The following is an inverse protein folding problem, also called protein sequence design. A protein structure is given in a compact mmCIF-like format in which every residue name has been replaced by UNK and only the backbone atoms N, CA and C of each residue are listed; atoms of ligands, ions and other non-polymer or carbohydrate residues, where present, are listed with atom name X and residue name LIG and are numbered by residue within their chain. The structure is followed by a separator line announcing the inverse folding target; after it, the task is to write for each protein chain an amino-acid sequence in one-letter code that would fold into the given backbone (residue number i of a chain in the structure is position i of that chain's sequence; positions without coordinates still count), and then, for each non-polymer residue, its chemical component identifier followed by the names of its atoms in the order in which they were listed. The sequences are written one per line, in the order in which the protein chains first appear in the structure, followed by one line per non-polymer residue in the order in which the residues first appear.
data_IF_495220790590
#
_entry.id   IF_495220790590
#
_cell.length_a   1.000
_cell.length_b   1.000
_cell.length_c   1.000
_cell.angle_alpha   90.00
_cell.angle_beta   90.00
_cell.angle_gamma   90.00
#
_symmetry.space_group_name_H-M   'P 1'
#
loop_
_entity.id
_entity.type
_entity.pdbx_description
1 polymer ?
#
# COMPACT_ATOMS: atom_id res chain seq x y z
N UNK A 1 13.34 -20.69 22.85
CA UNK A 1 13.60 -19.15 23.73
C UNK A 1 12.46 -19.66 25.12
N UNK A 2 12.62 -19.41 26.39
CA UNK A 2 11.22 -19.17 26.79
C UNK A 2 10.66 -17.58 26.33
N UNK A 3 9.07 -18.09 26.65
CA UNK A 3 7.84 -16.89 26.15
C UNK A 3 8.55 -15.80 26.69
N UNK A 4 9.26 -15.75 27.65
CA UNK A 4 9.34 -14.21 28.35
C UNK A 4 10.45 -13.49 27.72
N UNK A 5 11.29 -14.26 27.14
CA UNK A 5 12.52 -13.57 26.34
C UNK A 5 11.97 -13.78 24.76
N UNK A 6 11.28 -14.06 24.16
CA UNK A 6 10.82 -14.01 22.91
C UNK A 6 9.81 -12.39 22.70
N UNK A 7 8.75 -12.21 23.86
CA UNK A 7 8.06 -11.19 23.82
C UNK A 7 9.18 -9.96 24.41
N UNK A 8 9.64 -10.35 25.19
CA UNK A 8 11.06 -9.21 25.20
C UNK A 8 12.06 -8.53 24.31
N UNK A 9 12.56 -10.02 23.38
CA UNK A 9 13.40 -9.53 22.42
C UNK A 9 12.80 -9.00 21.34
N UNK A 10 11.37 -9.27 21.23
CA UNK A 10 10.53 -8.79 19.84
C UNK A 10 10.30 -7.50 20.38
N UNK A 11 10.10 -7.01 21.59
CA UNK A 11 10.06 -5.15 22.30
C UNK A 11 11.36 -4.86 21.98
N UNK A 12 12.66 -5.24 22.13
CA UNK A 12 13.70 -4.60 22.28
C UNK A 12 14.46 -4.57 21.08
N UNK A 13 14.38 -5.80 20.21
CA UNK A 13 14.84 -5.34 18.95
C UNK A 13 14.30 -4.09 17.48
N UNK A 14 13.14 -3.69 17.92
CA UNK A 14 12.76 -2.46 17.80
C UNK A 14 13.88 -1.50 18.09
N UNK A 15 13.84 -1.29 19.45
CA UNK A 15 14.18 -0.09 20.07
C UNK A 15 15.86 0.05 19.99
N UNK A 16 16.76 -1.16 20.26
CA UNK A 16 17.99 -1.02 20.34
C UNK A 16 18.48 -2.20 19.68
N UNK A 17 19.95 -2.22 19.43
CA UNK A 17 20.92 -3.14 18.91
C UNK A 17 20.69 -4.57 19.99
N UNK A 18 20.43 -5.99 19.55
CA UNK A 18 20.47 -6.82 20.40
C UNK A 18 21.39 -8.13 19.53
N UNK A 19 22.58 -8.07 20.63
CA UNK A 19 23.48 -9.65 20.35
C UNK A 19 23.12 -10.70 21.39
N UNK A 20 22.33 -11.87 20.64
CA UNK A 20 22.30 -12.75 21.17
C UNK A 20 23.07 -13.45 22.15
N UNK A 21 23.53 -14.25 23.12
CA UNK A 21 24.56 -14.77 23.40
C UNK A 21 23.98 -15.53 24.86
N UNK A 22 24.65 -16.75 24.75
CA UNK A 22 24.69 -18.01 25.65
C UNK A 22 25.36 -17.86 26.92
N UNK A 23 24.89 -17.49 28.23
CA UNK A 23 25.45 -16.97 29.60
C UNK A 23 25.32 -18.21 30.08
N UNK A 24 27.00 -17.95 30.70
CA UNK A 24 27.14 -19.51 31.80
C UNK A 24 27.94 -20.91 31.00
N UNK A 25 28.45 -20.38 29.78
CA UNK A 25 28.62 -22.01 28.83
C UNK A 25 29.42 -22.90 29.79
N UNK A 26 30.06 -22.65 30.50
CA UNK A 26 30.84 -23.31 31.58
C UNK A 26 29.74 -24.40 32.08
N UNK A 27 28.07 -24.55 32.34
CA UNK A 27 27.39 -25.38 32.45
C UNK A 27 27.05 -26.05 31.55
N UNK A 28 27.49 -26.46 30.42
CA UNK A 28 26.78 -26.71 29.03
C UNK A 28 28.07 -27.86 28.42
N UNK A 29 27.96 -28.77 28.07
CA UNK A 29 28.90 -29.61 27.28
C UNK A 29 29.06 -28.60 25.59
N UNK A 30 30.21 -29.12 24.92
CA UNK A 30 30.39 -28.89 23.80
C UNK A 30 29.25 -29.28 22.59
N UNK A 31 28.57 -30.03 22.67
CA UNK A 31 27.91 -31.14 22.12
C UNK A 31 25.61 -30.02 22.47
N UNK A 32 25.71 -30.05 23.71
CA UNK A 32 24.68 -29.13 24.01
C UNK A 32 24.40 -28.03 23.59
N UNK A 33 26.01 -27.66 23.37
CA UNK A 33 26.36 -25.71 23.37
C UNK A 33 25.68 -26.06 21.65
N UNK A 34 26.15 -26.59 20.75
CA UNK A 34 26.07 -26.41 19.48
C UNK A 34 24.47 -26.79 19.17
N UNK A 35 23.46 -27.87 19.54
CA UNK A 35 22.28 -28.29 19.60
C UNK A 35 21.92 -26.72 20.12
N UNK A 36 21.50 -26.68 21.19
CA UNK A 36 21.47 -24.86 21.64
C UNK A 36 21.65 -24.00 20.97
N UNK A 37 22.64 -23.79 20.12
CA UNK A 37 23.17 -22.54 19.08
C UNK A 37 22.12 -22.67 18.22
N UNK A 38 21.84 -24.10 17.44
CA UNK A 38 21.31 -24.31 16.36
C UNK A 38 19.68 -24.17 16.58
N UNK A 39 19.16 -24.59 17.81
CA UNK A 39 17.75 -24.06 18.53
C UNK A 39 17.35 -22.55 18.62
N UNK A 40 18.42 -22.15 19.32
CA UNK A 40 18.18 -20.77 19.71
C UNK A 40 18.40 -19.50 17.96
N UNK A 41 19.17 -20.05 17.07
CA UNK A 41 18.79 -19.22 15.80
C UNK A 41 17.60 -19.47 14.78
N UNK A 42 17.03 -21.29 15.24
CA UNK A 42 15.77 -21.24 14.42
C UNK A 42 14.44 -20.46 15.67
N UNK A 43 14.44 -20.46 16.91
CA UNK A 43 13.39 -19.15 17.85
C UNK A 43 13.71 -17.84 17.32
N UNK A 44 15.58 -17.22 16.55
CA UNK A 44 15.03 -16.09 16.44
C UNK A 44 14.71 -15.86 15.12
N UNK A 45 14.65 -16.71 14.07
CA UNK A 45 13.59 -16.22 13.01
C UNK A 45 12.95 -16.75 13.04
N UNK A 46 12.22 -17.66 14.01
CA UNK A 46 10.47 -18.06 13.67
C UNK A 46 10.05 -17.20 14.91
N UNK A 47 10.42 -15.72 15.71
CA UNK A 47 9.92 -14.49 16.48
C UNK A 47 10.43 -13.36 15.30
N UNK A 48 11.35 -13.75 14.23
CA UNK A 48 11.16 -12.35 13.32
C UNK A 48 12.23 -11.47 14.08
N UNK A 49 12.96 -12.02 15.35
CA UNK A 49 13.88 -11.29 16.26
C UNK A 49 14.84 -10.33 14.99
N UNK A 50 15.19 -9.00 15.30
CA UNK A 50 16.48 -8.55 14.81
C UNK A 50 17.50 -8.50 15.25
N UNK A 51 18.47 -9.61 14.78
CA UNK A 51 19.78 -8.98 15.91
C UNK A 51 20.92 -8.48 14.91
N UNK A 52 21.55 -7.70 15.85
CA UNK A 52 22.98 -7.24 15.16
C UNK A 52 23.83 -8.19 15.00
N UNK A 53 24.87 -8.08 13.79
CA UNK A 53 24.67 -7.29 12.94
C UNK A 53 23.90 -7.63 11.69
N UNK A 54 23.83 -8.99 11.38
CA UNK A 54 22.90 -9.79 10.60
C UNK A 54 21.86 -9.15 9.84
N UNK A 55 20.96 -8.55 11.17
CA UNK A 55 19.16 -7.97 10.04
C UNK A 55 20.00 -6.38 9.66
N UNK A 56 21.21 -6.06 9.33
CA UNK A 56 21.16 -4.51 9.06
C UNK A 56 21.90 -4.94 7.33
N UNK A 57 21.49 -3.66 6.50
CA UNK A 57 21.61 -3.68 5.20
C UNK A 57 23.33 -3.71 4.51
N UNK A 58 24.02 -2.37 6.06
CA UNK A 58 24.85 -1.87 5.84
C UNK A 58 25.66 -3.12 6.45
N UNK A 59 26.10 -4.36 5.87
CA UNK A 59 26.73 -5.56 5.76
C UNK A 59 28.45 -4.74 6.80
N UNK A 60 28.47 -5.03 8.01
CA UNK A 60 29.75 -4.10 8.60
C UNK A 60 31.15 -5.14 7.97
N UNK A 61 31.66 -4.60 6.95
CA UNK A 61 32.99 -4.86 6.56
C UNK A 61 33.56 -5.09 7.89
N UNK A 62 34.36 -6.41 8.01
CA UNK A 62 35.29 -7.57 8.95
C UNK A 62 34.76 -8.12 9.52
N UNK A 63 33.24 -8.07 9.63
CA UNK A 63 32.90 -9.06 10.60
C UNK A 63 32.38 -10.09 10.53
N UNK A 64 32.20 -10.83 9.54
CA UNK A 64 31.58 -12.34 8.87
C UNK A 64 32.33 -13.11 9.61
N UNK A 65 33.48 -13.57 9.84
CA UNK A 65 34.17 -14.46 10.77
C UNK A 65 33.58 -14.44 12.16
N UNK A 66 33.20 -13.36 12.72
CA UNK A 66 32.76 -12.97 14.04
C UNK A 66 31.11 -13.55 14.25
N UNK A 67 30.37 -13.30 12.91
CA UNK A 67 29.05 -13.89 12.77
C UNK A 67 29.19 -15.07 12.82
N UNK A 68 29.79 -15.86 12.22
CA UNK A 68 29.89 -17.70 12.47
C UNK A 68 29.72 -18.03 14.32
N UNK A 69 30.19 -17.06 14.87
CA UNK A 69 30.46 -17.88 16.61
C UNK A 69 28.95 -16.86 16.84
N UNK A 70 27.73 -16.67 16.66
CA UNK A 70 26.49 -15.86 17.03
C UNK A 70 25.97 -17.06 16.94
N UNK A 71 24.74 -16.92 17.84
CA UNK A 71 25.50 -16.87 19.67
C UNK A 71 26.37 -17.27 20.36
N UNK A 72 26.83 -15.99 20.75
CA UNK A 72 28.36 -15.78 21.71
C UNK A 72 28.29 -16.90 22.35
N UNK A 73 28.87 -17.82 23.10
CA UNK A 73 29.24 -18.88 24.38
C UNK A 73 29.57 -18.01 25.58
N UNK A 74 29.70 -17.59 26.18
CA UNK A 74 30.47 -16.75 27.14
C UNK A 74 30.89 -17.27 28.56
N UNK A 75 31.57 -17.18 29.06
CA UNK A 75 31.74 -17.37 30.62
C UNK A 75 32.39 -16.05 31.17
N UNK A 76 31.54 -15.73 32.60
CA UNK A 76 32.49 -14.32 32.93
C UNK A 76 32.95 -14.70 34.00
N UNK A 77 33.90 -14.09 34.30
CA UNK A 77 34.73 -14.13 35.93
C UNK A 77 35.40 -12.95 36.23
N UNK A 78 35.21 -12.01 37.31
CA UNK A 78 36.45 -11.74 38.05
C UNK A 78 37.52 -11.76 39.21
N UNK A 79 37.62 -13.19 38.98
CA UNK A 79 38.74 -13.69 39.82
C UNK A 79 39.75 -14.04 38.68
N UNK A 80 40.87 -13.36 39.07
CA UNK A 80 42.21 -13.55 38.25
C UNK A 80 43.01 -14.62 39.21
N UNK A 81 43.65 -16.09 38.43
CA UNK A 81 44.54 -16.79 38.86
C UNK A 81 45.55 -17.40 37.87
N UNK A 82 47.05 -17.33 38.36
CA UNK A 82 47.70 -17.43 38.05
C UNK A 82 47.62 -18.96 37.08
N UNK A 83 47.57 -18.95 35.44
CA UNK A 83 47.91 -20.58 34.96
C UNK A 83 48.85 -20.20 34.17
N UNK A 84 49.93 -21.39 34.12
CA UNK A 84 50.59 -21.56 33.99
C UNK A 84 51.90 -20.16 33.85
N UNK A 85 52.38 -19.35 34.45
CA UNK A 85 52.90 -18.74 34.28
C UNK A 85 51.96 -17.03 34.63
N UNK A 86 51.07 -16.71 33.41
CA UNK A 86 50.02 -15.96 33.59
C UNK A 86 48.99 -15.65 33.87
N UNK A 87 49.08 -14.70 34.54
CA UNK A 87 47.55 -13.97 35.26
C UNK A 87 46.36 -14.04 34.25
N UNK A 88 45.71 -14.78 34.33
CA UNK A 88 44.43 -15.35 33.51
C UNK A 88 42.82 -14.90 34.00
N UNK A 89 41.92 -13.99 33.52
CA UNK A 89 40.66 -14.28 34.27
C UNK A 89 40.30 -16.01 34.22
N UNK A 90 39.66 -16.14 35.28
CA UNK A 90 39.17 -17.27 35.07
C UNK A 90 38.09 -18.22 36.45
N UNK A 91 37.91 -19.13 35.74
CA UNK A 91 36.42 -19.59 37.11
C UNK A 91 37.42 -20.86 37.80
N UNK A 92 37.54 -21.01 38.94
CA UNK A 92 37.92 -22.47 39.67
C UNK A 92 36.90 -23.57 40.01
N UNK A 93 37.00 -24.49 39.63
CA UNK A 93 36.14 -25.67 40.27
C UNK A 93 36.82 -27.13 40.81
N UNK A 94 36.17 -27.70 41.41
CA UNK A 94 36.91 -28.68 41.95
C UNK A 94 37.70 -29.56 40.86
N UNK A 95 37.17 -29.70 39.70
CA UNK A 95 37.31 -30.75 38.84
C UNK A 95 38.21 -29.72 37.39
N UNK A 96 38.94 -28.69 38.16
CA UNK A 96 39.69 -27.94 36.87
C UNK A 96 38.96 -26.37 36.72
N UNK A 97 39.95 -25.54 36.52
CA UNK A 97 40.07 -24.22 35.92
C UNK A 97 39.41 -23.98 34.51
N UNK A 98 38.49 -22.57 34.66
CA UNK A 98 38.26 -22.34 32.89
C UNK A 98 38.36 -21.15 32.62
N UNK A 99 39.64 -20.81 32.11
CA UNK A 99 39.81 -19.34 31.07
C UNK A 99 38.93 -18.95 30.62
N UNK A 100 38.44 -17.62 30.69
CA UNK A 100 37.81 -16.83 30.08
C UNK A 100 38.08 -16.58 29.14
N UNK A 101 39.13 -16.20 28.76
CA UNK A 101 40.10 -15.36 27.50
C UNK A 101 40.65 -16.37 26.57
N UNK A 102 39.90 -17.87 26.61
CA UNK A 102 40.06 -18.68 25.71
C UNK A 102 39.46 -19.51 24.73
N UNK A 103 39.85 -19.32 23.48
CA UNK A 103 38.73 -19.80 22.58
C UNK A 103 38.23 -20.91 22.72
N UNK A 104 38.71 -21.60 22.65
CA UNK A 104 38.41 -23.41 23.44
C UNK A 104 37.50 -23.35 24.46
N UNK A 105 37.28 -22.23 25.60
CA UNK A 105 36.64 -22.54 26.50
C UNK A 105 35.61 -21.64 26.42
N UNK A 106 35.19 -20.33 25.87
CA UNK A 106 34.92 -19.27 25.78
C UNK A 106 34.91 -18.30 24.24
N UNK A 107 33.79 -18.13 23.77
CA UNK A 107 33.61 -17.03 22.87
C UNK A 107 33.79 -15.76 23.08
N UNK A 108 34.40 -15.19 24.44
CA UNK A 108 34.04 -14.00 25.21
C UNK A 108 35.29 -13.20 23.99
N UNK A 109 36.50 -13.91 23.52
CA UNK A 109 37.38 -13.15 22.66
C UNK A 109 36.65 -12.28 21.32
N UNK A 110 35.87 -13.29 20.82
CA UNK A 110 35.26 -13.06 19.93
C UNK A 110 34.13 -11.84 20.01
N UNK A 111 33.84 -12.00 20.90
CA UNK A 111 32.81 -11.08 21.36
C UNK A 111 33.23 -9.71 21.83
N UNK A 112 34.34 -9.86 22.49
CA UNK A 112 34.93 -8.38 22.69
C UNK A 112 35.43 -7.88 21.32
N UNK A 113 36.25 -8.58 20.49
CA UNK A 113 36.54 -8.13 19.14
C UNK A 113 35.29 -7.25 18.32
N UNK A 114 34.46 -8.13 18.07
CA UNK A 114 33.00 -7.67 17.70
C UNK A 114 32.39 -6.51 18.46
N UNK A 115 32.63 -5.92 19.46
CA UNK A 115 31.96 -5.05 20.64
C UNK A 115 33.05 -3.94 20.79
N UNK A 116 34.22 -4.35 20.80
CA UNK A 116 35.47 -2.97 20.99
C UNK A 116 35.89 -2.71 20.08
N UNK A 117 36.39 -3.14 18.78
CA UNK A 117 37.35 -3.20 17.87
C UNK A 117 36.61 -2.96 16.32
N UNK A 118 35.87 -4.05 15.74
CA UNK A 118 35.16 -3.88 14.67
C UNK A 118 33.91 -3.01 14.84
N UNK A 119 33.03 -3.56 15.61
CA UNK A 119 31.49 -3.04 14.78
C UNK A 119 31.06 -1.78 16.37
N UNK A 120 31.97 -1.12 16.86
CA UNK A 120 31.77 -0.46 18.00
C UNK A 120 31.32 0.86 17.17
N UNK A 121 31.51 1.51 15.95
CA UNK A 121 31.39 2.58 15.37
C UNK A 121 30.30 2.49 14.86
N UNK A 122 29.19 1.28 14.12
CA UNK A 122 28.29 0.63 13.27
C UNK A 122 27.15 0.72 15.05
N UNK A 123 27.56 0.19 15.82
CA UNK A 123 26.38 -0.15 17.07
C UNK A 123 26.22 1.36 17.28
N UNK A 124 26.93 2.49 16.96
CA UNK A 124 26.68 3.87 17.57
C UNK A 124 25.62 4.51 16.43
N UNK A 125 26.15 4.28 15.32
CA UNK A 125 25.45 4.58 13.76
C UNK A 125 24.51 3.95 13.78
N UNK A 126 24.27 2.60 14.09
CA UNK A 126 22.62 2.31 13.60
C UNK A 126 21.63 3.06 15.03
N UNK A 127 22.33 2.31 16.47
CA UNK A 127 21.66 3.43 17.34
C UNK A 127 21.39 4.99 16.95
N UNK A 128 22.09 5.36 16.19
CA UNK A 128 21.21 7.03 16.31
C UNK A 128 20.46 7.21 14.77
N UNK A 129 20.67 6.47 13.29
CA UNK A 129 20.42 6.53 12.12
C UNK A 129 19.08 5.69 12.07
N UNK A 130 18.80 4.80 12.95
CA UNK A 130 17.69 3.82 12.89
C UNK A 130 17.20 3.81 13.92
N UNK A 131 17.46 3.65 15.48
CA UNK A 131 16.46 3.40 16.54
C UNK A 131 16.31 4.87 16.54
N UNK A 132 17.25 6.02 17.33
CA UNK A 132 16.56 6.93 17.87
C UNK A 132 15.77 7.98 16.56
N UNK A 133 16.55 7.63 15.28
CA UNK A 133 15.28 8.78 14.55
C UNK A 133 13.95 7.91 14.95
N UNK A 134 13.94 7.11 14.49
CA UNK A 134 12.68 6.02 14.83
C UNK A 134 11.74 6.21 15.91
N UNK A 135 12.43 6.58 17.13
CA UNK A 135 11.80 6.87 18.37
C UNK A 135 11.76 8.32 18.26
N UNK A 136 12.23 9.48 17.25
CA UNK A 136 12.71 10.88 17.21
C UNK A 136 11.92 11.16 16.31
N UNK A 137 11.20 10.36 15.39
CA UNK A 137 9.92 10.87 14.24
C UNK A 137 8.56 10.05 15.28
N UNK A 138 8.57 9.00 16.16
CA UNK A 138 7.57 8.75 16.63
C UNK A 138 6.91 9.81 17.58
N UNK A 139 7.57 10.26 18.38
CA UNK A 139 7.53 11.05 19.34
C UNK A 139 7.08 12.60 18.46
N UNK A 140 7.95 12.97 17.30
CA UNK A 140 7.26 14.09 16.43
C UNK A 140 5.85 13.38 16.08
N UNK A 141 5.76 13.06 15.72
CA UNK A 141 4.25 12.30 14.99
C UNK A 141 3.06 12.28 16.47
N UNK A 142 3.38 12.28 17.76
CA UNK A 142 2.63 12.31 18.64
C UNK A 142 1.81 13.54 18.96
N UNK A 143 0.35 13.27 19.20
CA UNK A 143 -0.51 14.03 19.86
C UNK A 143 -0.03 14.51 21.01
N UNK A 144 -0.08 15.80 21.34
CA UNK A 144 0.39 16.50 22.48
C UNK A 144 2.03 16.52 22.52
N UNK A 145 2.54 16.41 21.43
CA UNK A 145 4.01 17.33 21.39
C UNK A 145 3.94 18.56 22.64
N UNK A 146 4.96 19.12 23.69
CA UNK A 146 5.48 19.79 23.71
C UNK A 146 5.77 20.81 23.04
N UNK A 147 5.16 21.87 22.75
CA UNK A 147 5.42 22.71 21.87
C UNK A 147 6.76 23.36 21.61
N UNK A 148 7.35 23.01 20.10
CA UNK A 148 8.46 23.35 20.22
C UNK A 148 9.28 24.02 20.99
N UNK A 149 10.65 24.29 20.87
CA UNK A 149 11.29 25.80 21.53
C UNK A 149 11.68 26.32 20.76
N UNK A 150 11.41 26.45 19.58
CA UNK A 150 11.52 26.95 18.27
C UNK A 150 10.42 26.91 17.48
N UNK A 151 9.65 28.50 17.85
CA UNK A 151 8.38 29.11 17.26
C UNK A 151 8.06 28.94 16.11
N UNK A 152 8.58 28.48 14.78
CA UNK A 152 8.97 28.32 13.58
C UNK A 152 8.26 26.95 13.27
N UNK A 153 8.64 26.03 13.99
CA UNK A 153 8.17 24.64 13.33
C UNK A 153 6.62 24.58 13.60
N UNK A 154 5.93 25.67 14.91
CA UNK A 154 4.48 25.00 14.82
C UNK A 154 3.72 25.86 13.58
N UNK A 155 4.13 27.03 12.95
CA UNK A 155 3.84 27.83 12.20
C UNK A 155 3.37 26.69 10.80
N UNK A 156 4.12 26.35 10.57
CA UNK A 156 4.71 24.94 9.38
C UNK A 156 3.60 23.92 9.09
N UNK A 157 3.31 23.44 10.52
CA UNK A 157 2.14 22.55 10.52
C UNK A 157 1.06 22.96 10.58
N UNK A 158 0.54 23.94 11.08
CA UNK A 158 -0.80 24.98 11.21
C UNK A 158 -0.89 25.27 10.04
N UNK A 159 0.04 26.15 9.04
CA UNK A 159 -0.48 26.41 7.83
C UNK A 159 -0.61 25.02 6.70
N UNK A 160 -0.17 23.83 6.87
CA UNK A 160 -0.23 22.94 5.96
C UNK A 160 -1.69 22.38 6.40
N UNK A 161 -1.88 21.80 7.66
CA UNK A 161 -3.26 21.43 8.03
C UNK A 161 -4.31 22.82 7.53
N UNK A 162 -3.68 23.28 7.73
CA UNK A 162 -5.27 25.13 7.24
C UNK A 162 -5.44 24.87 6.02
N UNK A 163 -4.16 24.70 5.36
CA UNK A 163 -4.05 24.65 3.46
C UNK A 163 -4.56 23.76 3.20
N UNK A 164 -4.83 22.21 3.83
CA UNK A 164 -5.58 21.15 3.22
C UNK A 164 -6.89 21.23 3.69
N UNK A 165 -7.38 21.91 5.15
CA UNK A 165 -8.80 21.88 5.26
C UNK A 165 -9.45 22.91 4.14
N UNK A 166 -9.20 23.84 3.90
CA UNK A 166 -9.07 25.13 2.78
C UNK A 166 -9.57 24.73 1.35
N UNK A 167 -8.29 23.56 0.93
CA UNK A 167 -8.56 23.16 -0.10
C UNK A 167 -9.57 22.56 0.01
N UNK A 168 -9.98 21.38 0.89
CA UNK A 168 -10.86 20.24 0.95
C UNK A 168 -12.27 21.21 0.81
N UNK A 169 -12.41 22.03 1.58
CA UNK A 169 -13.58 22.88 1.69
C UNK A 169 -13.84 23.78 -0.03
N UNK A 170 -13.10 24.15 -0.82
CA UNK A 170 -13.07 24.85 -1.89
C UNK A 170 -13.51 23.55 -2.54
N UNK A 171 -12.45 22.45 -2.43
CA UNK A 171 -12.99 21.33 -3.35
C UNK A 171 -14.44 21.33 -3.58
N UNK A 172 -14.82 20.78 -1.73
CA UNK A 172 -16.86 20.80 -1.72
C UNK A 172 -17.56 21.49 -2.44
N UNK A 173 -16.88 22.87 -1.99
CA UNK A 173 -17.76 24.27 -2.79
C UNK A 173 -17.77 23.79 -4.30
N UNK A 174 -16.60 23.31 -4.74
CA UNK A 174 -16.36 23.53 -6.44
C UNK A 174 -17.48 21.94 -6.78
N UNK A 175 -17.40 21.38 -5.88
CA UNK A 175 -18.50 19.82 -6.77
C UNK A 175 -20.11 20.34 -6.26
N UNK A 176 -20.45 21.05 -5.59
CA UNK A 176 -21.52 20.92 -5.35
C UNK A 176 -21.71 22.18 -6.43
N UNK A 177 -21.42 23.16 -6.84
CA UNK A 177 -21.28 23.96 -7.77
C UNK A 177 -21.30 23.60 -9.16
N UNK A 178 -21.14 22.34 -9.45
CA UNK A 178 -20.91 21.86 -10.74
C UNK A 178 -22.16 20.70 -10.59
N UNK A 179 -22.52 20.08 -9.55
CA UNK A 179 -23.80 19.37 -9.19
C UNK A 179 -24.78 20.39 -9.36
N UNK A 180 -24.93 21.10 -9.21
CA UNK A 180 -26.15 22.61 -9.15
C UNK A 180 -26.55 23.04 -10.81
N UNK A 181 -25.15 23.00 -11.29
CA UNK A 181 -24.83 23.33 -12.69
C UNK A 181 -25.75 22.69 -14.03
N UNK A 182 -25.37 20.79 -13.30
CA UNK A 182 -25.47 19.96 -14.19
C UNK A 182 -26.98 19.72 -13.81
N UNK A 183 -28.06 20.03 -12.43
CA UNK A 183 -29.26 20.03 -12.75
C UNK A 183 -30.07 20.92 -12.92
N UNK A 184 -29.31 22.67 -13.43
CA UNK A 184 -30.21 23.20 -13.67
C UNK A 184 -29.70 23.25 -15.58
N UNK A 185 -29.00 22.46 -15.88
CA UNK A 185 -28.76 22.05 -17.61
C UNK A 185 -29.95 20.53 -18.10
N UNK A 186 -29.90 20.18 -16.78
CA UNK A 186 -30.93 18.91 -17.16
C UNK A 186 -32.37 19.50 -17.14
N UNK A 187 -32.49 19.98 -16.02
CA UNK A 187 -34.04 20.82 -16.39
C UNK A 187 -34.22 21.78 -17.73
N UNK A 188 -33.52 22.57 -17.87
CA UNK A 188 -33.69 23.65 -18.64
C UNK A 188 -33.47 22.67 -20.60
N UNK A 189 -32.43 21.35 -20.56
CA UNK A 189 -32.62 20.55 -21.58
C UNK A 189 -34.12 19.31 -21.59
N UNK A 190 -34.78 19.13 -20.84
CA UNK A 190 -35.95 18.35 -20.25
C UNK A 190 -36.83 19.43 -20.72
N UNK A 191 -36.45 20.45 -20.89
CA UNK A 191 -37.84 21.80 -20.99
C UNK A 191 -37.52 21.63 -22.71
N UNK A 192 -36.62 22.04 -22.83
CA UNK A 192 -36.33 21.93 -24.44
C UNK A 192 -36.41 20.82 -25.42
N UNK A 193 -36.73 19.21 -24.74
CA UNK A 193 -37.23 18.13 -25.11
C UNK A 193 -38.55 18.28 -25.57
N UNK A 194 -39.22 18.53 -24.09
CA UNK A 194 -40.65 18.50 -24.55
C UNK A 194 -41.01 19.87 -25.46
N UNK A 195 -40.56 21.31 -25.73
CA UNK A 195 -41.12 21.78 -26.48
C UNK A 195 -40.71 20.83 -27.95
N UNK A 196 -39.92 20.72 -28.13
CA UNK A 196 -39.53 19.89 -29.26
C UNK A 196 -40.26 18.77 -29.83
N UNK A 197 -40.85 17.95 -28.47
CA UNK A 197 -41.61 16.57 -28.70
C UNK A 197 -43.19 17.08 -28.96
N UNK A 198 -43.39 18.57 -28.33
CA UNK A 198 -44.66 18.98 -28.69
C UNK A 198 -44.50 19.73 -29.88
N UNK A 199 -43.69 20.41 -30.61
CA UNK A 199 -43.90 21.08 -32.05
C UNK A 199 -43.82 19.45 -33.26
N UNK A 200 -43.16 18.63 -32.73
CA UNK A 200 -43.22 17.04 -33.02
C UNK A 200 -44.82 16.74 -33.37
N UNK A 201 -45.01 16.49 -32.31
CA UNK A 201 -46.83 16.15 -32.35
C UNK A 201 -47.63 16.78 -32.93
N UNK A 202 -47.58 18.09 -32.64
CA UNK A 202 -48.30 19.11 -33.64
C UNK A 202 -47.82 18.91 -34.85
N UNK A 203 -47.18 19.02 -35.74
CA UNK A 203 -46.68 18.32 -37.24
C UNK A 203 -47.11 17.31 -37.43
N UNK A 204 -47.07 16.18 -36.47
CA UNK A 204 -47.90 14.60 -36.68
C UNK A 204 -48.62 14.78 -36.99
N UNK A 205 -49.78 15.55 -36.11
CA UNK A 205 -51.10 15.71 -36.18
C UNK A 205 -51.84 16.49 -37.72
N UNK A 206 -51.04 17.54 -38.25
CA UNK A 206 -50.96 18.67 -39.32
C UNK A 206 -50.82 17.62 -40.42
N UNK A 207 -50.03 16.58 -40.61
CA UNK A 207 -49.14 16.23 -41.54
C UNK A 207 -50.65 14.64 -41.75
N UNK A 208 -51.53 14.20 -40.56
CA UNK A 208 -52.16 13.57 -40.09
C UNK A 208 -53.26 13.54 -41.00
N UNK A 209 -53.86 14.94 -40.58
CA UNK A 209 -54.98 15.58 -41.32
C UNK A 209 -54.51 16.03 -43.22
N UNK A 210 -53.50 16.37 -43.33
CA UNK A 210 -53.12 16.62 -44.67
C UNK A 210 -53.63 14.84 -45.67
N UNK A 211 -52.74 13.98 -44.60
CA UNK A 211 -53.04 12.80 -45.45
C UNK A 211 -54.29 12.22 -45.76
N UNK A 212 -55.28 12.71 -44.59
CA UNK A 212 -56.69 11.96 -44.56
C UNK A 212 -57.12 12.52 -46.22
N UNK A 213 -57.12 14.14 -45.91
CA UNK A 213 -57.92 15.42 -47.35
C UNK A 213 -57.22 13.76 -48.27
N UNK A 214 -55.57 13.89 -48.62
CA UNK A 214 -55.36 13.29 -49.88
C UNK A 214 -55.89 11.67 -49.67
N UNK A 215 -56.19 10.96 -49.14
CA UNK A 215 -56.84 10.12 -49.20
C UNK A 215 -58.40 9.94 -49.56
N UNK A 216 -58.99 11.30 -49.14
CA UNK A 216 -60.44 11.75 -49.16
C UNK A 216 -60.50 11.79 -51.03
N UNK A 217 -59.46 12.39 -51.45
CA UNK A 217 -59.40 12.83 -52.46
C UNK A 217 -59.29 11.48 -53.89
N UNK A 218 -58.22 10.59 -53.17
CA UNK A 218 -57.60 9.28 -53.96
C UNK A 218 -59.18 8.75 -53.80
N UNK A 219 -60.19 8.37 -52.69
CA UNK A 219 -61.45 7.39 -53.22
C UNK A 219 -62.18 8.79 -53.63
N UNK A 220 -62.62 9.37 -54.07
CA UNK A 220 -63.48 10.46 -54.83
C UNK A 220 -63.22 9.74 -56.25
N UNK A 221 -61.41 10.04 -56.39
CA UNK A 221 -61.17 9.85 -57.94
C UNK A 221 -61.24 8.51 -58.28
N UNK A 222 -61.26 7.24 -57.25
CA UNK A 222 -61.01 6.05 -57.73
C UNK A 222 -63.00 6.25 -57.55
N UNK A 223 -63.74 6.66 -56.81
CA UNK A 223 -65.13 6.24 -57.18
C UNK A 223 -65.73 6.98 -58.61
N UNK A 224 -65.02 7.48 -59.17
CA UNK A 224 -65.27 8.43 -60.59
C UNK A 224 -64.53 7.32 -61.41
N UNK A 225 -63.66 6.86 -61.08
CA UNK A 225 -62.49 5.94 -62.26
C UNK A 225 -63.76 4.29 -62.10
N UNK A 226 -64.21 4.26 -60.79
CA UNK A 226 -64.86 2.82 -60.64
C UNK A 226 -66.25 3.23 -61.83
N UNK A 227 -66.63 4.30 -61.35
CA UNK A 227 -68.33 4.84 -62.70
C UNK A 227 -68.27 5.26 -63.63
N UNK A 228 -66.50 5.45 -64.03
CA UNK A 228 -66.73 5.28 -65.46
C UNK A 228 -66.25 4.17 -65.94
N UNK A 229 -65.56 3.18 -65.47
CA UNK A 229 -65.55 2.19 -65.38
C UNK A 229 -66.74 1.68 -65.91
N UNK A 230 -67.64 1.67 -65.06
CA UNK A 230 -69.06 0.79 -64.82
C UNK A 230 -69.83 1.59 -66.10
N UNK A 231 -69.87 2.36 -66.42
CA UNK A 231 -70.45 3.31 -68.17
C UNK A 231 -69.89 2.69 -68.85
N UNK A 232 -68.52 2.62 -69.14
CA UNK A 232 -67.37 1.95 -70.26
C UNK A 232 -68.21 0.17 -70.22
N UNK A 233 -68.75 -0.22 -69.33
CA UNK A 233 -69.13 -1.86 -69.36
C UNK A 233 -70.30 -1.95 -69.34
N UNK A 234 -71.00 -0.46 -69.64
CA UNK A 234 -72.39 -0.61 -69.96
C UNK A 234 -72.95 -0.67 -70.85
N UNK A 235 -71.57 0.23 -71.54
CA UNK A 235 -71.93 0.73 -73.13
C UNK A 235 -70.58 -0.15 -73.66
N UNK A 236 -71.09 -1.60 -73.86
CA UNK A 236 -70.71 -2.41 -74.74
C UNK A 236 -70.73 -2.01 -75.78
N UNK A 237 -70.29 -1.65 -76.80
CA UNK A 237 -69.23 -2.14 -78.20
C UNK A 237 -68.20 -1.82 -78.24
N UNK A 238 -66.84 -2.60 -78.06
CA UNK A 238 -65.66 -2.87 -78.99
C UNK A 238 -64.70 -1.36 -79.21
N UNK A 239 -63.57 -1.13 -79.17
CA UNK A 239 -62.00 -2.51 -78.96
C UNK A 239 -61.14 -2.12 -79.72
N UNK A 240 -60.22 -2.38 -78.85
CA UNK A 240 -58.67 -2.60 -79.11
C UNK A 240 -57.72 -1.12 -79.88
N UNK A 241 -56.81 -1.39 -79.15
CA UNK A 241 -55.19 -1.16 -78.97
C UNK A 241 -54.25 -0.17 -80.29
N UNK A 242 -53.17 0.18 -79.21
CA UNK A 242 -52.05 0.22 -79.78
C UNK A 242 -51.72 2.02 -79.95
N UNK A 243 -50.61 2.44 -79.65
CA UNK A 243 -49.18 2.43 -79.04
C UNK A 243 -48.52 3.16 -79.21
N UNK A 244 -47.77 3.85 -77.84
CA UNK A 244 -46.43 4.22 -77.68
C UNK A 244 -46.16 6.06 -77.91
N UNK A 245 -44.98 6.35 -77.20
CA UNK A 245 -44.94 7.78 -77.59
C UNK A 245 -45.82 9.11 -76.39
N UNK A 246 -45.23 9.11 -75.32
CA UNK A 246 -43.64 10.00 -75.60
C UNK A 246 -42.90 10.10 -73.65
N UNK A 247 -42.07 9.57 -74.41
CA UNK A 247 -41.12 9.91 -73.27
C UNK A 247 -40.41 11.23 -73.05
N UNK A 248 -39.93 11.78 -72.02
CA UNK A 248 -38.90 12.91 -71.53
C UNK A 248 -40.08 13.73 -70.57
N UNK A 249 -39.39 13.87 -68.91
CA UNK A 249 -37.82 14.36 -68.72
C UNK A 249 -38.38 14.37 -67.11
#
# INVERSE_FOLDING_TARGET
LKELDAKALETLSQKVNVIPLIAKADTMTTDEKKSFKSILLNNLQDYNIRTFPSSYPEDVDGAEELLQHVPFTVIGSDTVADIGGRMARCRTYRWGVVEVENAEHSDFIYLRELLMSTCLHDLVETTHNVHYHKHRSSHLRAIGRPRSILECDDTYESQVEGAKQTNKADMDQKEEAIRQSFVQRVKEKEVNLREREEKMAAKKVEMEAELEMLRAKLEAGQKELDDAVVTLQRSGTLSKNSSKLFKAK
#
